data_IF_469003545306
#
_entry.id   IF_469003545306
#
_cell.length_a   1.000
_cell.length_b   1.000
_cell.length_c   1.000
_cell.angle_alpha   90.00
_cell.angle_beta   90.00
_cell.angle_gamma   90.00
#
_symmetry.space_group_name_H-M   'P 1'
#
loop_
_entity.id
_entity.type
_entity.pdbx_description
1 polymer ?
2 water ?
#
# COMPACT_ATOMS: atom_id res chain seq x y z
N UNK A 1 -26.95 -0.37 6.74
CA UNK A 1 -25.96 -0.55 7.83
C UNK A 1 -24.57 -0.74 7.25
N UNK A 2 -24.30 -1.91 6.66
CA UNK A 2 -23.10 -2.07 5.85
C UNK A 2 -23.19 -1.13 4.65
N UNK A 3 -24.33 -1.13 3.99
CA UNK A 3 -24.66 -0.13 2.94
C UNK A 3 -24.37 1.31 3.42
N UNK A 4 -24.85 1.67 4.60
CA UNK A 4 -24.64 3.02 5.18
C UNK A 4 -23.16 3.28 5.43
N UNK A 5 -22.49 2.31 6.04
CA UNK A 5 -21.06 2.42 6.35
C UNK A 5 -20.22 2.63 5.09
N UNK A 6 -20.76 2.28 3.94
CA UNK A 6 -20.00 2.42 2.69
C UNK A 6 -20.62 3.37 1.66
N UNK A 7 -21.52 4.25 2.08
CA UNK A 7 -22.17 5.17 1.14
C UNK A 7 -21.17 6.01 0.32
N UNK A 8 -20.07 6.39 0.96
CA UNK A 8 -19.02 7.18 0.31
C UNK A 8 -18.27 6.34 -0.76
N UNK A 9 -18.18 5.03 -0.53
CA UNK A 9 -17.63 4.08 -1.51
C UNK A 9 -18.53 3.90 -2.73
N UNK A 10 -19.82 3.61 -2.51
CA UNK A 10 -20.73 3.45 -3.62
C UNK A 10 -20.88 4.74 -4.40
N UNK A 11 -20.86 5.89 -3.71
CA UNK A 11 -20.97 7.17 -4.39
C UNK A 11 -19.70 7.54 -5.15
N UNK A 12 -18.56 7.12 -4.65
CA UNK A 12 -17.29 7.34 -5.30
C UNK A 12 -16.56 8.60 -4.86
N UNK A 13 -16.60 8.91 -3.58
CA UNK A 13 -15.85 10.05 -3.06
C UNK A 13 -14.33 9.91 -3.24
N UNK A 14 -13.79 8.69 -3.07
CA UNK A 14 -12.36 8.48 -3.32
C UNK A 14 -12.02 8.50 -4.80
N UNK A 15 -12.93 8.01 -5.62
CA UNK A 15 -12.80 8.06 -7.09
C UNK A 15 -12.66 9.52 -7.54
N UNK A 16 -13.49 10.40 -6.95
CA UNK A 16 -13.45 11.84 -7.26
C UNK A 16 -12.12 12.45 -6.79
N UNK A 17 -11.67 12.10 -5.59
CA UNK A 17 -10.38 12.63 -5.09
C UNK A 17 -9.20 12.17 -5.98
N UNK A 18 -9.23 10.90 -6.35
CA UNK A 18 -8.24 10.36 -7.26
C UNK A 18 -8.20 11.17 -8.55
N UNK A 19 -9.35 11.40 -9.14
CA UNK A 19 -9.39 12.05 -10.45
C UNK A 19 -9.10 13.55 -10.37
N UNK A 20 -9.60 14.19 -9.31
CA UNK A 20 -9.54 15.64 -9.19
C UNK A 20 -8.25 16.13 -8.54
N UNK A 21 -7.62 15.31 -7.70
CA UNK A 21 -6.39 15.68 -7.01
C UNK A 21 -5.21 14.77 -7.39
N UNK A 22 -5.29 13.49 -7.05
CA UNK A 22 -4.09 12.65 -7.19
C UNK A 22 -3.65 12.49 -8.64
N UNK A 23 -4.60 12.30 -9.54
CA UNK A 23 -4.26 12.14 -10.95
C UNK A 23 -3.78 13.45 -11.60
N UNK A 24 -3.92 14.57 -10.90
CA UNK A 24 -3.45 15.88 -11.38
C UNK A 24 -2.01 16.18 -10.96
N UNK A 25 -1.41 15.28 -10.17
CA UNK A 25 -0.05 15.40 -9.73
C UNK A 25 0.85 15.29 -10.94
N UNK A 26 1.76 16.25 -11.06
CA UNK A 26 2.74 16.24 -12.14
C UNK A 26 3.82 15.26 -11.73
N UNK A 27 4.05 14.22 -12.54
CA UNK A 27 5.07 13.23 -12.22
C UNK A 27 6.11 13.18 -13.35
N UNK A 28 7.30 12.69 -13.03
CA UNK A 28 8.32 12.50 -14.03
C UNK A 28 7.94 11.32 -14.92
N UNK A 29 8.51 11.24 -16.14
CA UNK A 29 8.20 10.14 -17.07
C UNK A 29 8.31 8.74 -16.44
N UNK A 30 9.27 8.56 -15.55
CA UNK A 30 9.49 7.26 -14.93
C UNK A 30 8.31 6.75 -14.10
N UNK A 31 7.48 7.68 -13.61
CA UNK A 31 6.31 7.33 -12.80
C UNK A 31 5.00 7.41 -13.61
N UNK A 32 5.09 7.93 -14.83
CA UNK A 32 3.92 8.09 -15.67
C UNK A 32 3.18 6.76 -15.93
N UNK A 33 3.91 5.67 -16.24
CA UNK A 33 3.18 4.40 -16.42
C UNK A 33 2.40 3.99 -15.17
N UNK A 34 2.97 4.19 -13.98
CA UNK A 34 2.26 3.88 -12.77
C UNK A 34 1.01 4.74 -12.62
N UNK A 35 1.13 6.04 -12.93
CA UNK A 35 -0.02 6.94 -12.88
C UNK A 35 -1.16 6.46 -13.79
N UNK A 36 -0.82 6.03 -15.01
CA UNK A 36 -1.80 5.53 -15.96
C UNK A 36 -2.41 4.19 -15.51
N UNK A 37 -1.59 3.32 -14.95
CA UNK A 37 -2.11 2.04 -14.40
C UNK A 37 -3.10 2.28 -13.25
N UNK A 38 -2.78 3.24 -12.38
CA UNK A 38 -3.66 3.59 -11.28
C UNK A 38 -4.98 4.18 -11.77
N UNK A 39 -4.95 4.95 -12.85
CA UNK A 39 -6.18 5.48 -13.47
C UNK A 39 -7.07 4.31 -13.93
N UNK A 40 -6.47 3.30 -14.57
CA UNK A 40 -7.21 2.12 -14.99
C UNK A 40 -7.81 1.37 -13.79
N UNK A 41 -7.02 1.22 -12.72
CA UNK A 41 -7.56 0.58 -11.47
C UNK A 41 -8.73 1.36 -10.87
N UNK A 42 -8.68 2.69 -10.97
CA UNK A 42 -9.76 3.56 -10.49
C UNK A 42 -11.04 3.34 -11.33
N UNK A 43 -10.90 3.38 -12.65
CA UNK A 43 -12.03 3.09 -13.53
C UNK A 43 -12.61 1.69 -13.26
N UNK A 44 -11.73 0.70 -13.04
CA UNK A 44 -12.16 -0.69 -12.74
C UNK A 44 -12.97 -0.76 -11.45
N UNK A 45 -12.52 -0.07 -10.41
CA UNK A 45 -13.29 0.01 -9.16
C UNK A 45 -14.69 0.64 -9.37
N UNK A 46 -14.75 1.78 -10.06
CA UNK A 46 -16.00 2.47 -10.35
C UNK A 46 -16.92 1.54 -11.14
N UNK A 47 -16.36 0.87 -12.14
CA UNK A 47 -17.17 0.01 -13.02
C UNK A 47 -17.74 -1.16 -12.24
N UNK A 48 -16.95 -1.75 -11.34
CA UNK A 48 -17.43 -2.90 -10.53
C UNK A 48 -18.53 -2.47 -9.54
N UNK A 49 -18.34 -1.30 -8.92
CA UNK A 49 -19.38 -0.74 -8.05
C UNK A 49 -20.68 -0.58 -8.83
N UNK A 50 -20.61 0.00 -10.04
CA UNK A 50 -21.78 0.16 -10.94
C UNK A 50 -22.41 -1.18 -11.29
N UNK A 51 -21.58 -2.16 -11.60
CA UNK A 51 -22.05 -3.52 -11.90
C UNK A 51 -22.97 -4.04 -10.78
N UNK A 52 -22.58 -3.82 -9.54
CA UNK A 52 -23.36 -4.28 -8.37
C UNK A 52 -24.58 -3.38 -8.09
N UNK A 53 -24.35 -2.07 -7.99
CA UNK A 53 -25.43 -1.12 -7.63
C UNK A 53 -26.54 -1.09 -8.67
N UNK A 54 -26.21 -1.23 -9.95
CA UNK A 54 -27.24 -1.15 -10.98
C UNK A 54 -28.19 -2.36 -10.98
N UNK A 55 -27.83 -3.43 -10.28
CA UNK A 55 -28.74 -4.56 -10.10
C UNK A 55 -29.90 -4.25 -9.15
N UNK A 56 -29.80 -3.16 -8.41
CA UNK A 56 -30.83 -2.71 -7.48
C UNK A 56 -31.26 -3.86 -6.56
N UNK A 57 -30.26 -4.53 -6.00
CA UNK A 57 -30.47 -5.67 -5.16
C UNK A 57 -29.73 -5.39 -3.87
N UNK A 58 -30.49 -5.00 -2.84
CA UNK A 58 -29.91 -4.61 -1.58
C UNK A 58 -29.13 -5.73 -0.88
N UNK A 59 -29.65 -6.95 -0.95
CA UNK A 59 -28.94 -8.09 -0.38
C UNK A 59 -27.59 -8.31 -1.04
N UNK A 60 -27.55 -8.22 -2.36
CA UNK A 60 -26.32 -8.35 -3.11
C UNK A 60 -25.32 -7.26 -2.70
N UNK A 61 -25.80 -6.02 -2.60
CA UNK A 61 -24.90 -4.91 -2.23
C UNK A 61 -24.32 -5.16 -0.86
N UNK A 62 -25.15 -5.56 0.09
CA UNK A 62 -24.68 -5.85 1.43
C UNK A 62 -23.64 -6.98 1.43
N UNK A 63 -23.89 -8.01 0.63
CA UNK A 63 -22.97 -9.17 0.54
C UNK A 63 -21.59 -8.77 -0.06
N UNK A 64 -21.64 -7.91 -1.08
CA UNK A 64 -20.45 -7.50 -1.82
C UNK A 64 -19.80 -6.24 -1.26
N UNK A 65 -20.41 -5.65 -0.23
CA UNK A 65 -19.91 -4.37 0.31
C UNK A 65 -18.43 -4.31 0.64
N UNK A 66 -17.95 -5.27 1.42
CA UNK A 66 -16.55 -5.29 1.81
C UNK A 66 -15.63 -5.45 0.58
N UNK A 67 -16.04 -6.24 -0.41
CA UNK A 67 -15.25 -6.36 -1.66
C UNK A 67 -15.18 -5.04 -2.45
N UNK A 68 -16.28 -4.29 -2.45
CA UNK A 68 -16.27 -2.99 -3.12
C UNK A 68 -15.38 -2.00 -2.39
N UNK A 69 -15.40 -2.05 -1.05
CA UNK A 69 -14.44 -1.28 -0.25
C UNK A 69 -12.99 -1.66 -0.62
N UNK A 70 -12.67 -2.96 -0.60
CA UNK A 70 -11.34 -3.43 -0.96
C UNK A 70 -10.92 -3.01 -2.38
N UNK A 71 -11.84 -3.14 -3.33
CA UNK A 71 -11.59 -2.77 -4.70
C UNK A 71 -11.16 -1.31 -4.78
N UNK A 72 -11.84 -0.47 -4.01
CA UNK A 72 -11.50 0.93 -3.93
C UNK A 72 -10.17 1.18 -3.23
N UNK A 73 -9.95 0.52 -2.11
CA UNK A 73 -8.72 0.61 -1.31
C UNK A 73 -7.48 0.36 -2.18
N UNK A 74 -7.53 -0.65 -3.05
CA UNK A 74 -6.36 -0.94 -3.90
C UNK A 74 -5.99 0.28 -4.77
N UNK A 75 -6.99 0.92 -5.36
CA UNK A 75 -6.76 2.13 -6.15
C UNK A 75 -6.25 3.31 -5.32
N UNK A 76 -6.87 3.57 -4.17
CA UNK A 76 -6.44 4.66 -3.27
C UNK A 76 -5.03 4.44 -2.77
N UNK A 77 -4.82 3.26 -2.21
CA UNK A 77 -3.51 2.90 -1.62
C UNK A 77 -2.42 3.09 -2.67
N UNK A 78 -2.69 2.64 -3.89
CA UNK A 78 -1.71 2.70 -4.98
C UNK A 78 -1.30 4.13 -5.27
N UNK A 79 -2.28 5.03 -5.24
CA UNK A 79 -1.99 6.45 -5.38
C UNK A 79 -1.13 6.98 -4.24
N UNK A 80 -1.40 6.59 -2.99
CA UNK A 80 -0.59 7.07 -1.87
C UNK A 80 0.86 6.66 -2.04
N UNK A 81 1.07 5.45 -2.53
CA UNK A 81 2.42 4.94 -2.76
C UNK A 81 3.08 5.61 -3.99
N UNK A 82 2.31 5.87 -5.03
CA UNK A 82 2.80 6.67 -6.17
C UNK A 82 3.29 8.05 -5.69
N UNK A 83 2.53 8.69 -4.82
CA UNK A 83 2.91 10.01 -4.30
C UNK A 83 4.20 9.91 -3.48
N UNK A 84 4.36 8.83 -2.72
CA UNK A 84 5.62 8.60 -2.00
C UNK A 84 6.81 8.47 -2.95
N UNK A 85 6.63 7.71 -4.04
CA UNK A 85 7.68 7.52 -5.04
C UNK A 85 7.95 8.79 -5.84
N UNK A 86 6.94 9.63 -6.02
CA UNK A 86 7.16 10.94 -6.66
C UNK A 86 8.04 11.84 -5.79
N UNK A 87 7.83 11.79 -4.48
CA UNK A 87 8.63 12.55 -3.53
C UNK A 87 10.06 11.99 -3.41
N UNK A 88 10.21 10.67 -3.52
CA UNK A 88 11.54 10.03 -3.50
C UNK A 88 11.58 8.83 -4.42
N UNK A 89 12.23 9.00 -5.57
CA UNK A 89 12.25 7.96 -6.62
C UNK A 89 12.94 6.67 -6.15
N UNK A 90 13.69 6.73 -5.03
CA UNK A 90 14.24 5.51 -4.44
C UNK A 90 13.15 4.47 -4.17
N UNK A 91 11.93 4.94 -3.92
CA UNK A 91 10.80 4.07 -3.62
C UNK A 91 10.00 3.61 -4.84
N UNK A 92 10.39 4.03 -6.05
CA UNK A 92 9.64 3.70 -7.24
C UNK A 92 9.55 2.18 -7.50
N UNK A 93 10.67 1.47 -7.43
CA UNK A 93 10.67 0.00 -7.68
C UNK A 93 9.72 -0.71 -6.69
N UNK A 94 9.81 -0.36 -5.43
CA UNK A 94 8.94 -0.94 -4.41
C UNK A 94 7.47 -0.61 -4.70
N UNK A 95 7.20 0.65 -5.06
CA UNK A 95 5.84 1.07 -5.37
C UNK A 95 5.28 0.28 -6.55
N UNK A 96 6.12 0.05 -7.55
CA UNK A 96 5.73 -0.71 -8.72
C UNK A 96 5.35 -2.15 -8.32
N UNK A 97 6.08 -2.76 -7.39
CA UNK A 97 5.70 -4.11 -6.95
C UNK A 97 4.37 -4.11 -6.17
N UNK A 98 4.16 -3.12 -5.29
CA UNK A 98 2.88 -2.96 -4.62
C UNK A 98 1.75 -2.75 -5.64
N UNK A 99 2.01 -2.02 -6.73
CA UNK A 99 1.03 -1.87 -7.82
C UNK A 99 0.56 -3.23 -8.37
N UNK A 100 1.50 -4.16 -8.54
CA UNK A 100 1.21 -5.49 -9.06
C UNK A 100 0.30 -6.24 -8.11
N UNK A 101 0.60 -6.12 -6.84
CA UNK A 101 -0.21 -6.70 -5.78
C UNK A 101 -1.65 -6.17 -5.85
N UNK A 102 -1.78 -4.85 -5.92
CA UNK A 102 -3.07 -4.21 -6.02
C UNK A 102 -3.80 -4.65 -7.27
N UNK A 103 -3.09 -4.74 -8.39
CA UNK A 103 -3.72 -5.20 -9.64
C UNK A 103 -4.21 -6.65 -9.53
N UNK A 104 -3.38 -7.52 -8.98
CA UNK A 104 -3.75 -8.92 -8.77
C UNK A 104 -5.00 -9.02 -7.88
N UNK A 105 -5.01 -8.28 -6.78
CA UNK A 105 -6.12 -8.37 -5.86
C UNK A 105 -7.39 -7.80 -6.44
N UNK A 106 -7.30 -6.72 -7.21
CA UNK A 106 -8.45 -6.17 -7.90
C UNK A 106 -9.02 -7.18 -8.91
N UNK A 107 -8.14 -7.90 -9.59
CA UNK A 107 -8.58 -8.86 -10.59
C UNK A 107 -9.37 -10.02 -9.93
N UNK A 108 -8.88 -10.51 -8.80
CA UNK A 108 -9.56 -11.57 -8.05
C UNK A 108 -10.97 -11.12 -7.61
N UNK A 109 -11.06 -9.90 -7.12
CA UNK A 109 -12.33 -9.33 -6.69
C UNK A 109 -13.26 -9.15 -7.89
N UNK A 110 -12.77 -8.49 -8.93
CA UNK A 110 -13.59 -8.25 -10.14
C UNK A 110 -14.18 -9.56 -10.73
N UNK A 111 -13.33 -10.57 -10.88
CA UNK A 111 -13.71 -11.89 -11.39
C UNK A 111 -14.79 -12.56 -10.52
N UNK A 112 -14.56 -12.58 -9.21
CA UNK A 112 -15.50 -13.14 -8.26
C UNK A 112 -16.85 -12.45 -8.29
N UNK A 113 -16.85 -11.13 -8.17
CA UNK A 113 -18.08 -10.34 -8.12
C UNK A 113 -18.89 -10.46 -9.40
N UNK A 114 -18.20 -10.42 -10.53
CA UNK A 114 -18.85 -10.54 -11.84
C UNK A 114 -19.39 -11.95 -12.15
N UNK A 115 -18.77 -12.97 -11.57
CA UNK A 115 -19.20 -14.36 -11.77
C UNK A 115 -20.28 -14.78 -10.76
N UNK A 116 -20.49 -13.97 -9.72
CA UNK A 116 -21.35 -14.36 -8.63
C UNK A 116 -22.82 -14.35 -9.05
N UNK A 117 -23.54 -15.42 -8.78
CA UNK A 117 -24.98 -15.46 -9.09
C UNK A 117 -25.76 -15.02 -7.86
N UNK A 118 -26.55 -13.93 -7.97
CA UNK A 118 -27.33 -13.38 -6.84
C UNK A 118 -28.29 -14.39 -6.19
N UNK A 119 -28.75 -15.35 -6.97
CA UNK A 119 -29.56 -16.49 -6.51
C UNK A 119 -28.88 -17.33 -5.42
N UNK A 120 -27.56 -17.21 -5.29
CA UNK A 120 -26.80 -17.88 -4.24
C UNK A 120 -27.16 -17.39 -2.85
N UNK A 121 -27.70 -16.16 -2.75
CA UNK A 121 -28.01 -15.59 -1.45
C UNK A 121 -29.41 -15.96 -0.97
N UNK A 122 -29.61 -16.01 0.34
CA UNK A 122 -30.93 -16.26 0.96
C UNK A 122 -31.33 -15.07 1.86
N UNK B 3 23.28 4.91 -5.43
CA UNK B 3 23.95 6.20 -5.03
C UNK B 3 22.95 7.12 -4.36
N UNK B 4 21.79 7.27 -5.00
CA UNK B 4 20.63 7.89 -4.36
C UNK B 4 20.16 7.01 -3.20
N UNK B 5 20.04 5.71 -3.47
CA UNK B 5 19.73 4.72 -2.43
C UNK B 5 20.78 4.75 -1.31
N UNK B 6 22.01 4.35 -1.67
CA UNK B 6 23.11 4.15 -0.72
C UNK B 6 23.27 5.30 0.30
N UNK B 7 23.07 6.54 -0.15
CA UNK B 7 23.25 7.69 0.73
C UNK B 7 22.11 7.81 1.75
N UNK B 8 20.87 7.66 1.29
CA UNK B 8 19.70 7.56 2.19
C UNK B 8 19.86 6.48 3.26
N UNK B 9 20.35 5.31 2.84
CA UNK B 9 20.60 4.17 3.72
C UNK B 9 21.62 4.48 4.82
N UNK B 10 22.74 5.06 4.42
CA UNK B 10 23.80 5.42 5.36
C UNK B 10 23.43 6.67 6.19
N UNK B 11 22.52 7.49 5.66
CA UNK B 11 21.97 8.63 6.40
C UNK B 11 20.96 8.19 7.46
N UNK B 12 20.05 7.29 7.06
CA UNK B 12 18.96 6.83 7.93
C UNK B 12 17.72 7.71 7.84
N UNK B 13 17.66 8.56 6.81
CA UNK B 13 16.64 9.62 6.73
C UNK B 13 15.22 9.08 6.93
N UNK B 14 14.90 7.98 6.24
CA UNK B 14 13.53 7.43 6.31
C UNK B 14 13.23 6.72 7.63
N UNK B 15 14.26 6.14 8.25
CA UNK B 15 14.13 5.59 9.60
C UNK B 15 13.84 6.73 10.58
N UNK B 16 14.58 7.83 10.46
CA UNK B 16 14.31 9.06 11.25
C UNK B 16 12.92 9.62 10.95
N UNK B 17 12.55 9.63 9.67
CA UNK B 17 11.24 10.12 9.25
C UNK B 17 10.11 9.34 9.92
N UNK B 18 10.18 8.00 9.90
CA UNK B 18 9.12 7.22 10.55
C UNK B 18 9.04 7.50 12.04
N UNK B 19 10.20 7.63 12.68
CA UNK B 19 10.22 7.70 14.15
C UNK B 19 9.88 9.06 14.69
N UNK B 20 10.27 10.09 13.95
CA UNK B 20 10.10 11.47 14.41
C UNK B 20 8.80 12.06 13.87
N UNK B 21 8.37 11.60 12.70
CA UNK B 21 7.14 12.11 12.10
C UNK B 21 5.99 11.10 12.25
N UNK B 22 6.06 10.02 11.47
CA UNK B 22 4.94 9.08 11.36
C UNK B 22 4.54 8.50 12.73
N UNK B 23 5.52 8.04 13.50
CA UNK B 23 5.25 7.40 14.79
C UNK B 23 4.81 8.38 15.87
N UNK B 24 4.93 9.69 15.61
CA UNK B 24 4.50 10.71 16.56
C UNK B 24 3.05 11.10 16.32
N UNK B 25 2.48 10.68 15.20
CA UNK B 25 1.05 10.82 14.99
C UNK B 25 0.37 9.97 16.02
N UNK B 26 -0.57 10.56 16.73
CA UNK B 26 -1.41 9.83 17.66
C UNK B 26 -2.57 9.31 16.86
N UNK B 27 -2.75 7.99 16.82
CA UNK B 27 -3.80 7.39 16.01
C UNK B 27 -4.97 6.99 16.89
N UNK B 28 -6.10 6.67 16.27
CA UNK B 28 -7.24 6.11 16.97
C UNK B 28 -6.80 4.85 17.76
N UNK B 29 -7.42 4.60 18.93
CA UNK B 29 -7.02 3.47 19.78
C UNK B 29 -7.08 2.12 19.06
N UNK B 30 -8.04 1.94 18.17
CA UNK B 30 -8.14 0.73 17.39
C UNK B 30 -7.00 0.52 16.38
N UNK B 31 -6.23 1.56 16.08
CA UNK B 31 -5.06 1.41 15.20
C UNK B 31 -3.73 1.36 15.95
N UNK B 32 -3.77 1.39 17.28
CA UNK B 32 -2.55 1.33 18.06
C UNK B 32 -1.75 0.04 17.83
N UNK B 33 -2.44 -1.12 17.72
CA UNK B 33 -1.71 -2.35 17.39
C UNK B 33 -0.96 -2.28 16.07
N UNK B 34 -1.62 -1.70 15.06
CA UNK B 34 -0.98 -1.53 13.80
C UNK B 34 0.21 -0.60 13.92
N UNK B 35 0.04 0.50 14.65
CA UNK B 35 1.12 1.45 14.88
C UNK B 35 2.35 0.76 15.50
N UNK B 36 2.08 -0.12 16.48
CA UNK B 36 3.18 -0.85 17.15
C UNK B 36 3.86 -1.91 16.26
N UNK B 37 3.08 -2.62 15.46
CA UNK B 37 3.62 -3.54 14.46
C UNK B 37 4.50 -2.82 13.44
N UNK B 38 4.09 -1.62 13.05
CA UNK B 38 4.86 -0.80 12.11
C UNK B 38 6.20 -0.34 12.71
N UNK B 39 6.16 0.05 13.99
CA UNK B 39 7.39 0.37 14.70
C UNK B 39 8.38 -0.80 14.67
N UNK B 40 7.90 -2.03 14.87
CA UNK B 40 8.77 -3.20 14.79
C UNK B 40 9.29 -3.46 13.38
N UNK B 41 8.48 -3.22 12.35
CA UNK B 41 8.97 -3.30 10.96
C UNK B 41 10.07 -2.29 10.69
N UNK B 42 9.93 -1.11 11.30
CA UNK B 42 10.94 -0.07 11.22
C UNK B 42 12.23 -0.52 11.91
N UNK B 43 12.11 -1.06 13.11
CA UNK B 43 13.25 -1.60 13.84
C UNK B 43 13.97 -2.69 13.06
N UNK B 44 13.21 -3.58 12.42
CA UNK B 44 13.77 -4.66 11.61
C UNK B 44 14.57 -4.14 10.42
N UNK B 45 14.05 -3.10 9.76
CA UNK B 45 14.75 -2.46 8.67
C UNK B 45 16.06 -1.85 9.19
N UNK B 46 15.96 -1.07 10.26
CA UNK B 46 17.15 -0.46 10.86
C UNK B 46 18.20 -1.51 11.19
N UNK B 47 17.77 -2.59 11.85
CA UNK B 47 18.65 -3.69 12.22
C UNK B 47 19.37 -4.34 11.03
N UNK B 48 18.64 -4.56 9.94
CA UNK B 48 19.22 -5.18 8.76
C UNK B 48 20.21 -4.26 8.09
N UNK B 49 19.88 -2.97 8.04
CA UNK B 49 20.79 -1.97 7.49
C UNK B 49 22.10 -1.97 8.28
N UNK B 50 21.97 -2.01 9.61
CA UNK B 50 23.16 -2.04 10.50
C UNK B 50 23.98 -3.29 10.29
N UNK B 51 23.29 -4.42 10.10
CA UNK B 51 23.97 -5.67 9.80
C UNK B 51 24.91 -5.57 8.59
N UNK B 52 24.47 -4.86 7.55
CA UNK B 52 25.28 -4.63 6.36
C UNK B 52 26.32 -3.53 6.58
N UNK B 53 25.90 -2.36 7.06
CA UNK B 53 26.80 -1.20 7.14
C UNK B 53 27.94 -1.36 8.16
N UNK B 54 27.68 -2.08 9.26
CA UNK B 54 28.73 -2.34 10.26
C UNK B 54 29.88 -3.21 9.76
N UNK B 55 29.68 -3.85 8.62
CA UNK B 55 30.75 -4.61 8.00
C UNK B 55 31.76 -3.74 7.25
N UNK B 56 31.46 -2.45 7.07
CA UNK B 56 32.37 -1.49 6.44
C UNK B 56 32.89 -2.02 5.11
N UNK B 57 31.96 -2.48 4.29
CA UNK B 57 32.28 -3.20 3.08
C UNK B 57 31.44 -2.53 1.99
N UNK B 58 32.07 -1.65 1.22
CA UNK B 58 31.30 -0.84 0.25
C UNK B 58 30.72 -1.70 -0.89
N UNK B 59 31.39 -2.78 -1.28
CA UNK B 59 30.85 -3.67 -2.32
C UNK B 59 29.57 -4.35 -1.84
N UNK B 60 29.56 -4.74 -0.56
CA UNK B 60 28.42 -5.43 0.03
C UNK B 60 27.24 -4.48 0.10
N UNK B 61 27.49 -3.27 0.57
CA UNK B 61 26.43 -2.27 0.66
C UNK B 61 25.88 -1.94 -0.72
N UNK B 62 26.77 -1.81 -1.72
CA UNK B 62 26.33 -1.62 -3.10
C UNK B 62 25.46 -2.75 -3.58
N UNK B 63 25.91 -3.97 -3.32
CA UNK B 63 25.16 -5.15 -3.70
C UNK B 63 23.76 -5.16 -3.04
N UNK B 64 23.70 -4.78 -1.77
CA UNK B 64 22.45 -4.92 -0.99
C UNK B 64 21.58 -3.65 -0.98
N UNK B 65 22.08 -2.55 -1.52
CA UNK B 65 21.42 -1.25 -1.38
C UNK B 65 19.93 -1.27 -1.78
N UNK B 66 19.61 -1.88 -2.91
CA UNK B 66 18.22 -1.94 -3.37
C UNK B 66 17.32 -2.72 -2.42
N UNK B 67 17.82 -3.85 -1.95
CA UNK B 67 17.15 -4.64 -0.93
C UNK B 67 16.88 -3.88 0.37
N UNK B 68 17.88 -3.12 0.83
CA UNK B 68 17.77 -2.31 2.04
C UNK B 68 16.74 -1.19 1.88
N UNK B 69 16.71 -0.58 0.71
CA UNK B 69 15.66 0.41 0.38
C UNK B 69 14.26 -0.27 0.40
N UNK B 70 14.13 -1.42 -0.26
CA UNK B 70 12.86 -2.18 -0.25
C UNK B 70 12.44 -2.51 1.16
N UNK B 71 13.40 -2.99 1.96
CA UNK B 71 13.16 -3.33 3.35
C UNK B 71 12.53 -2.15 4.10
N UNK B 72 13.10 -0.98 3.89
CA UNK B 72 12.64 0.25 4.49
C UNK B 72 11.27 0.66 3.92
N UNK B 73 11.10 0.49 2.61
CA UNK B 73 9.85 0.88 1.92
C UNK B 73 8.63 0.18 2.51
N UNK B 74 8.75 -1.09 2.87
CA UNK B 74 7.65 -1.79 3.53
C UNK B 74 7.16 -1.09 4.80
N UNK B 75 8.09 -0.60 5.63
CA UNK B 75 7.76 0.17 6.82
C UNK B 75 7.16 1.54 6.46
N UNK B 76 7.78 2.24 5.52
CA UNK B 76 7.33 3.57 5.11
C UNK B 76 5.92 3.49 4.52
N UNK B 77 5.75 2.62 3.54
CA UNK B 77 4.46 2.39 2.89
C UNK B 77 3.40 1.98 3.91
N UNK B 78 3.78 1.08 4.80
CA UNK B 78 2.89 0.63 5.86
C UNK B 78 2.29 1.77 6.69
N UNK B 79 3.14 2.73 7.05
CA UNK B 79 2.66 3.92 7.78
C UNK B 79 1.65 4.73 7.00
N UNK B 80 1.89 4.91 5.70
CA UNK B 80 1.00 5.68 4.84
C UNK B 80 -0.38 5.03 4.81
N UNK B 81 -0.39 3.71 4.76
CA UNK B 81 -1.66 2.97 4.72
C UNK B 81 -2.36 2.98 6.07
N UNK B 82 -1.59 2.94 7.17
CA UNK B 82 -2.15 3.12 8.49
C UNK B 82 -2.87 4.45 8.60
N UNK B 83 -2.23 5.51 8.13
CA UNK B 83 -2.84 6.84 8.14
C UNK B 83 -4.14 6.90 7.32
N UNK B 84 -4.16 6.22 6.18
CA UNK B 84 -5.39 6.09 5.37
C UNK B 84 -6.51 5.44 6.18
N UNK B 85 -6.17 4.39 6.90
CA UNK B 85 -7.13 3.66 7.73
C UNK B 85 -7.54 4.47 8.96
N UNK B 86 -6.61 5.27 9.50
CA UNK B 86 -6.93 6.16 10.61
C UNK B 86 -7.97 7.22 10.18
N UNK B 87 -7.89 7.66 8.93
CA UNK B 87 -8.85 8.59 8.35
C UNK B 87 -10.18 7.94 8.00
N UNK B 88 -10.19 6.65 7.74
CA UNK B 88 -11.38 5.95 7.32
C UNK B 88 -11.30 4.51 7.73
N UNK B 89 -12.03 4.16 8.78
CA UNK B 89 -12.03 2.79 9.29
C UNK B 89 -12.45 1.72 8.27
N UNK B 90 -13.16 2.13 7.21
CA UNK B 90 -13.49 1.25 6.09
C UNK B 90 -12.23 0.57 5.54
N UNK B 91 -11.11 1.28 5.60
CA UNK B 91 -9.85 0.79 5.10
C UNK B 91 -8.96 0.02 6.08
N UNK B 92 -9.40 -0.17 7.31
CA UNK B 92 -8.58 -0.84 8.31
C UNK B 92 -8.21 -2.25 7.92
N UNK B 93 -9.20 -3.04 7.51
CA UNK B 93 -8.97 -4.42 7.10
C UNK B 93 -7.98 -4.51 5.91
N UNK B 94 -8.20 -3.70 4.89
CA UNK B 94 -7.30 -3.62 3.74
C UNK B 94 -5.89 -3.21 4.17
N UNK B 95 -5.77 -2.22 5.05
CA UNK B 95 -4.45 -1.81 5.53
C UNK B 95 -3.76 -2.98 6.25
N UNK B 96 -4.51 -3.71 7.08
CA UNK B 96 -3.98 -4.88 7.81
C UNK B 96 -3.42 -5.96 6.87
N UNK B 97 -4.16 -6.22 5.80
CA UNK B 97 -3.73 -7.21 4.82
C UNK B 97 -2.42 -6.75 4.13
N UNK B 98 -2.36 -5.48 3.75
CA UNK B 98 -1.16 -4.93 3.14
C UNK B 98 0.04 -5.02 4.10
N UNK B 99 -0.20 -4.78 5.39
CA UNK B 99 0.86 -4.86 6.44
C UNK B 99 1.39 -6.28 6.54
N UNK B 100 0.49 -7.26 6.50
CA UNK B 100 0.92 -8.66 6.53
C UNK B 100 1.76 -9.03 5.30
N UNK B 101 1.38 -8.50 4.15
CA UNK B 101 2.17 -8.62 2.92
C UNK B 101 3.56 -8.02 3.09
N UNK B 102 3.63 -6.79 3.60
CA UNK B 102 4.91 -6.11 3.90
C UNK B 102 5.78 -6.88 4.89
N UNK B 103 5.15 -7.41 5.93
CA UNK B 103 5.85 -8.25 6.91
C UNK B 103 6.45 -9.49 6.28
N UNK B 104 5.66 -10.17 5.45
CA UNK B 104 6.14 -11.35 4.75
C UNK B 104 7.30 -11.03 3.80
N UNK B 105 7.19 -9.92 3.07
CA UNK B 105 8.27 -9.49 2.20
C UNK B 105 9.53 -9.06 2.99
N UNK B 106 9.36 -8.35 4.09
CA UNK B 106 10.49 -8.02 4.96
C UNK B 106 11.25 -9.27 5.43
N UNK B 107 10.50 -10.30 5.81
CA UNK B 107 11.09 -11.55 6.29
C UNK B 107 11.96 -12.20 5.21
N UNK B 108 11.49 -12.17 3.98
CA UNK B 108 12.25 -12.74 2.86
C UNK B 108 13.54 -11.95 2.59
N UNK B 109 13.46 -10.63 2.61
CA UNK B 109 14.64 -9.77 2.40
C UNK B 109 15.64 -9.98 3.55
N UNK B 110 15.14 -9.98 4.77
CA UNK B 110 15.98 -10.17 5.95
C UNK B 110 16.74 -11.51 5.91
N UNK B 111 16.02 -12.58 5.63
CA UNK B 111 16.65 -13.90 5.54
C UNK B 111 17.67 -13.98 4.41
N UNK B 112 17.34 -13.41 3.26
CA UNK B 112 18.24 -13.38 2.10
C UNK B 112 19.56 -12.62 2.39
N UNK B 113 19.42 -11.41 2.90
CA UNK B 113 20.58 -10.57 3.21
C UNK B 113 21.45 -11.21 4.28
N UNK B 114 20.85 -11.78 5.31
CA UNK B 114 21.61 -12.38 6.41
C UNK B 114 22.19 -13.76 6.03
N UNK B 115 21.72 -14.33 4.92
CA UNK B 115 22.26 -15.59 4.38
C UNK B 115 23.44 -15.36 3.42
N UNK B 116 23.63 -14.13 2.98
CA UNK B 116 24.63 -13.79 1.97
C UNK B 116 26.05 -14.27 2.35
N UNK B 117 26.78 -14.75 1.35
CA UNK B 117 28.24 -14.95 1.42
C UNK B 117 28.78 -14.60 0.03
N UNK B 118 30.06 -14.22 -0.08
CA UNK B 118 30.60 -13.68 -1.35
C UNK B 118 30.64 -14.70 -2.50
#
# INVERSE_FOLDING_TARGET
>A
QVVAAIRHITTGTYIARIREEYQQTEVKPELQPMKEALARMTDRAEALIAFVTEQKDQELLDFQARRLVEMTAHAVFGHLLMLAANDDDSFRQSAEVYLRYGQAEQEKIDSYVRAFRPEELTFYSRCSRPE
>B
QVVAAIRHITTGTYIARIREEYQQTEVKPELQPMKEALARMTDRAEALIAFVTEQKDQELLDFQARRLVEMTAHAVFGHLLMLAANDDDSFRQSAEVYLRYGQAEQEKIDSYVRAFRPEELTFYSRCSRPE
#
